data_IF_945286270703
#
_entry.id   IF_945286270703
#
_cell.length_a   1.000
_cell.length_b   1.000
_cell.length_c   1.000
_cell.angle_alpha   90.00
_cell.angle_beta   90.00
_cell.angle_gamma   90.00
#
_symmetry.space_group_name_H-M   'P 1'
#
loop_
_entity.id
_entity.type
_entity.pdbx_description
1 polymer ?
#
# COMPACT_ATOMS: atom_id res chain seq x y z
N UNK A 1 -24.96 30.04 63.67
CA UNK A 1 -25.61 29.19 62.45
C UNK A 1 -24.62 29.52 61.51
N UNK A 2 -24.52 28.60 61.17
CA UNK A 2 -23.32 27.91 59.44
C UNK A 2 -24.29 27.47 58.25
N UNK A 3 -23.56 28.69 57.32
CA UNK A 3 -23.93 28.03 55.86
C UNK A 3 -22.93 27.94 55.19
N UNK A 4 -22.76 26.40 54.76
CA UNK A 4 -21.51 25.75 54.06
C UNK A 4 -21.99 26.31 52.53
N UNK A 5 -21.82 26.72 51.82
CA UNK A 5 -21.58 26.83 49.93
C UNK A 5 -20.71 25.74 49.99
N UNK A 6 -21.36 24.55 49.40
CA UNK A 6 -21.14 22.91 48.39
C UNK A 6 -20.83 23.85 46.93
N UNK A 7 -19.94 24.23 47.00
CA UNK A 7 -19.58 23.73 45.32
C UNK A 7 -19.55 22.55 44.75
N UNK A 8 -20.51 22.39 44.20
CA UNK A 8 -20.73 21.35 42.98
C UNK A 8 -19.65 20.86 42.00
N UNK A 9 -18.84 20.43 42.30
CA UNK A 9 -17.59 19.49 41.60
C UNK A 9 -18.08 19.24 40.10
N UNK A 10 -18.31 19.72 39.26
CA UNK A 10 -18.27 18.95 37.54
C UNK A 10 -17.74 17.81 37.64
N UNK A 11 -18.20 16.81 38.06
CA UNK A 11 -17.41 15.61 37.47
C UNK A 11 -17.05 15.77 35.85
N UNK A 12 -15.86 15.44 35.87
CA UNK A 12 -15.07 15.44 34.37
C UNK A 12 -15.70 14.27 34.07
N UNK A 13 -16.05 14.01 32.93
CA UNK A 13 -16.08 12.49 32.80
C UNK A 13 -14.74 12.25 31.61
N UNK A 14 -13.87 11.36 32.19
CA UNK A 14 -13.13 10.63 31.46
C UNK A 14 -13.22 10.83 29.96
N UNK A 15 -12.25 11.51 29.81
CA UNK A 15 -12.66 11.90 27.93
C UNK A 15 -12.70 10.48 27.01
N UNK A 16 -13.32 10.38 26.23
CA UNK A 16 -13.70 9.18 24.96
C UNK A 16 -11.93 9.53 24.80
N UNK A 17 -11.51 8.42 24.86
CA UNK A 17 -9.63 8.66 24.43
C UNK A 17 -9.89 8.47 22.71
N UNK A 18 -9.08 9.85 22.37
CA UNK A 18 -9.14 9.82 21.11
C UNK A 18 -8.05 8.85 20.59
N UNK A 19 -8.39 8.30 19.07
CA UNK A 19 -8.15 7.04 18.60
C UNK A 19 -6.52 7.57 17.82
N UNK A 20 -5.57 7.06 18.21
CA UNK A 20 -4.27 7.15 17.49
C UNK A 20 -4.45 7.26 15.87
N UNK A 21 -4.13 7.56 14.77
CA UNK A 21 -4.19 7.55 13.47
C UNK A 21 -4.27 5.67 12.99
N UNK A 22 -2.98 5.23 13.15
CA UNK A 22 -3.08 3.57 12.98
C UNK A 22 -4.17 3.00 13.70
N UNK A 23 -4.33 3.65 14.90
CA UNK A 23 -5.58 2.50 15.36
C UNK A 23 -7.31 2.79 15.10
N UNK A 24 -7.19 4.20 14.21
CA UNK A 24 -8.46 4.59 13.86
C UNK A 24 -8.61 4.01 12.45
N UNK A 25 -7.19 3.55 11.81
CA UNK A 25 -7.09 3.22 10.13
C UNK A 25 -7.38 1.58 10.55
N UNK A 26 -7.63 1.20 11.70
CA UNK A 26 -7.43 -0.46 11.77
C UNK A 26 -8.92 -0.42 12.36
N UNK A 27 -9.65 0.08 13.05
CA UNK A 27 -10.81 0.18 13.64
C UNK A 27 -12.31 1.02 12.75
N UNK A 28 -11.74 1.79 12.12
CA UNK A 28 -12.87 2.50 11.29
C UNK A 28 -12.99 2.40 9.82
N UNK A 29 -11.44 2.82 9.14
CA UNK A 29 -11.41 3.10 7.70
C UNK A 29 -12.18 2.41 6.73
N UNK A 30 -11.90 0.91 6.95
CA UNK A 30 -12.63 -0.04 5.82
C UNK A 30 -14.42 0.43 5.85
N UNK A 31 -14.96 0.97 6.55
CA UNK A 31 -16.42 1.20 6.93
C UNK A 31 -16.70 2.81 6.22
N UNK A 32 -15.29 3.54 5.93
CA UNK A 32 -15.95 5.14 5.86
C UNK A 32 -16.50 4.91 4.27
N UNK A 33 -16.65 5.79 3.75
CA UNK A 33 -17.16 5.99 2.22
C UNK A 33 -16.41 6.22 1.59
N UNK A 34 -15.92 5.47 -0.13
CA UNK A 34 -14.32 6.10 -0.67
C UNK A 34 -15.14 6.85 -1.47
N UNK A 35 -14.34 8.29 -1.88
CA UNK A 35 -14.59 9.08 -3.19
C UNK A 35 -13.74 8.38 -4.01
N UNK A 36 -13.63 9.25 -4.88
CA UNK A 36 -12.95 8.55 -6.81
C UNK A 36 -11.48 8.58 -6.07
N UNK A 37 -11.28 7.10 -6.81
CA UNK A 37 -9.90 6.22 -6.77
C UNK A 37 -9.56 6.66 -8.42
N UNK A 38 -7.89 7.11 -8.58
CA UNK A 38 -7.42 6.89 -9.67
C UNK A 38 -6.35 5.77 -9.72
N UNK A 39 -6.22 5.12 -11.10
CA UNK A 39 -5.02 4.38 -11.87
C UNK A 39 -4.38 5.34 -12.61
N UNK A 40 -3.25 5.01 -13.27
CA UNK A 40 -2.46 4.84 -14.22
C UNK A 40 -2.97 4.45 -15.10
N UNK A 41 -3.24 4.68 -16.71
CA UNK A 41 -4.08 4.93 -17.39
C UNK A 41 -3.20 2.85 -18.26
N UNK A 42 -2.38 3.16 -18.16
CA UNK A 42 -1.58 1.92 -18.90
C UNK A 42 -1.10 0.62 -18.17
N UNK A 43 -1.72 0.84 -16.82
CA UNK A 43 -1.70 -0.72 -15.98
C UNK A 43 -1.67 -1.92 -16.04
N UNK A 44 -2.81 -1.88 -17.20
CA UNK A 44 -2.50 -3.62 -17.86
C UNK A 44 -1.52 -3.66 -18.89
N UNK A 45 -1.03 -2.83 -19.46
CA UNK A 45 0.05 -3.02 -20.32
C UNK A 45 1.45 -2.86 -19.98
N UNK A 46 1.87 -1.98 -19.10
CA UNK A 46 2.75 -1.67 -17.98
C UNK A 46 3.13 -3.35 -17.27
N UNK A 47 2.01 -3.52 -16.47
CA UNK A 47 1.83 -4.76 -15.27
C UNK A 47 2.04 -3.56 -14.10
N UNK A 48 2.54 -2.48 -14.34
CA UNK A 48 2.62 -1.69 -12.74
C UNK A 48 1.60 -0.97 -12.60
N UNK A 49 0.09 -0.79 -11.51
CA UNK A 49 -1.04 0.03 -11.68
C UNK A 49 -0.27 0.63 -10.05
N UNK A 50 -0.53 2.09 -10.43
CA UNK A 50 -0.42 2.91 -9.62
C UNK A 50 -1.95 3.53 -9.04
N UNK A 51 -2.05 2.86 -7.85
CA UNK A 51 -3.34 3.49 -7.25
C UNK A 51 -3.55 4.18 -6.39
N UNK A 52 -4.27 5.36 -6.18
CA UNK A 52 -4.62 6.25 -5.07
C UNK A 52 -6.48 5.76 -4.53
N UNK A 53 -6.40 5.70 -3.49
CA UNK A 53 -7.26 5.66 -2.82
C UNK A 53 -7.39 6.08 -1.58
N UNK A 54 -9.21 6.82 -1.51
CA UNK A 54 -9.52 8.03 -0.24
C UNK A 54 -10.97 7.18 0.19
N UNK A 55 -10.78 7.54 1.62
CA UNK A 55 -11.98 7.37 2.52
C UNK A 55 -12.12 8.37 3.39
N UNK A 56 -13.80 8.71 3.26
CA UNK A 56 -14.29 10.39 3.76
C UNK A 56 -14.21 10.03 5.14
N UNK A 57 -13.53 11.03 6.15
CA UNK A 57 -14.01 10.86 7.68
C UNK A 57 -15.26 11.76 7.88
N UNK A 58 -15.86 11.12 8.72
CA UNK A 58 -17.55 12.16 9.64
C UNK A 58 -17.24 13.44 9.51
N UNK A 59 -15.42 13.94 9.86
CA UNK A 59 -15.18 15.48 9.56
C UNK A 59 -15.62 16.28 8.05
N UNK A 60 -15.29 15.29 6.71
CA UNK A 60 -15.37 15.46 6.25
C UNK A 60 -13.95 15.72 5.32
N UNK A 61 -12.79 15.67 6.16
CA UNK A 61 -11.28 15.16 5.60
C UNK A 61 -11.24 13.59 5.56
N UNK A 62 -9.96 13.79 4.78
CA UNK A 62 -9.78 12.29 4.01
C UNK A 62 -8.73 11.71 4.63
N UNK A 63 -8.52 10.35 4.69
CA UNK A 63 -7.64 9.20 4.52
C UNK A 63 -7.16 8.59 3.25
N UNK A 64 -6.35 8.75 2.87
CA UNK A 64 -5.23 8.74 1.20
C UNK A 64 -4.76 7.59 1.61
N UNK A 65 -4.53 6.48 0.29
CA UNK A 65 -3.11 5.67 0.51
C UNK A 65 -3.32 5.31 -1.01
N UNK A 66 -1.73 5.11 -1.27
CA UNK A 66 -1.41 4.70 -2.34
C UNK A 66 -0.40 3.39 -2.43
N UNK A 67 -0.71 3.10 -3.21
CA UNK A 67 -0.25 1.22 -3.58
C UNK A 67 0.31 1.47 -5.17
N UNK A 68 1.69 0.66 -5.13
CA UNK A 68 2.27 0.27 -6.48
C UNK A 68 2.09 -1.14 -6.30
N UNK A 69 1.36 -1.37 -7.51
CA UNK A 69 1.06 -3.07 -7.87
C UNK A 69 1.71 -3.67 -8.55
N UNK A 70 2.30 -4.48 -8.51
CA UNK A 70 2.72 -5.77 -9.41
C UNK A 70 1.95 -6.51 -9.86
N UNK A 71 1.10 -6.67 -11.20
CA UNK A 71 -0.27 -7.73 -11.23
C UNK A 71 0.49 -8.45 -12.21
N UNK A 72 2.03 -8.43 -12.58
CA UNK A 72 2.38 -9.70 -13.31
C UNK A 72 3.72 -10.72 -12.89
N UNK A 73 3.75 -10.40 -11.89
CA UNK A 73 4.81 -11.15 -10.62
C UNK A 73 4.57 -10.64 -9.24
N UNK A 74 4.98 -9.45 -9.09
CA UNK A 74 5.30 -8.83 -7.12
C UNK A 74 4.13 -8.64 -6.26
N UNK A 75 3.11 -8.74 -7.19
CA UNK A 75 1.79 -7.66 -6.11
C UNK A 75 2.35 -6.68 -6.25
N UNK A 76 1.78 -6.03 -4.50
CA UNK A 76 2.06 -4.62 -3.67
C UNK A 76 3.54 -4.60 -3.23
N UNK A 77 4.08 -3.80 -4.12
CA UNK A 77 5.42 -4.10 -4.25
C UNK A 77 5.61 -2.52 -3.25
N UNK A 78 4.98 -1.81 -3.33
CA UNK A 78 4.98 -0.41 -1.91
C UNK A 78 3.80 0.12 -1.76
N UNK A 79 3.93 0.83 -0.72
CA UNK A 79 2.46 1.48 -0.32
C UNK A 79 2.68 2.82 0.84
N UNK A 80 1.96 4.03 0.64
CA UNK A 80 1.68 4.59 1.68
C UNK A 80 0.27 5.17 2.22
N UNK A 81 0.58 5.79 3.30
CA UNK A 81 -1.16 6.29 3.75
C UNK A 81 -0.89 7.90 4.30
N UNK A 82 -2.12 8.48 4.42
CA UNK A 82 -2.51 9.89 4.87
C UNK A 82 -3.17 9.88 5.75
N UNK A 83 -3.29 10.34 6.68
CA UNK A 83 -4.06 10.90 7.86
C UNK A 83 -4.93 12.19 7.90
N UNK A 84 -6.29 12.58 8.12
CA UNK A 84 -6.66 13.86 8.05
C UNK A 84 -6.57 14.64 7.35
N UNK A 85 -6.44 14.18 5.90
CA UNK A 85 -6.21 15.77 4.84
C UNK A 85 -7.24 16.47 4.68
N UNK A 86 -7.01 17.51 4.31
CA UNK A 86 -8.05 18.17 4.03
C UNK A 86 -8.53 17.62 2.27
N UNK A 87 -10.03 18.23 1.57
CA UNK A 87 -9.94 18.21 0.32
C UNK A 87 -9.15 19.16 -0.56
N UNK A 88 -9.15 20.06 -0.17
CA UNK A 88 -8.04 21.14 -0.71
C UNK A 88 -6.16 20.60 -1.23
N UNK A 89 -5.96 20.64 0.21
CA UNK A 89 -4.23 20.01 0.33
C UNK A 89 -4.72 18.45 -0.50
N UNK A 90 -5.24 17.49 -0.46
CA UNK A 90 -5.84 16.50 -1.09
C UNK A 90 -5.44 16.64 -2.89
N UNK A 91 -6.65 17.65 -3.40
CA UNK A 91 -6.85 18.43 -4.68
C UNK A 91 -5.33 18.95 -4.93
N UNK A 92 -4.49 19.83 -4.07
CA UNK A 92 -3.37 20.23 -4.58
C UNK A 92 -2.20 18.95 -5.29
N UNK A 93 -2.38 18.13 -4.03
CA UNK A 93 -0.99 17.14 -3.94
C UNK A 93 -1.08 16.10 -5.73
N UNK A 94 -2.46 15.78 -5.20
CA UNK A 94 -3.12 14.87 -6.69
C UNK A 94 -2.65 16.11 -7.89
N UNK A 95 -3.23 16.94 -8.07
CA UNK A 95 -2.73 18.11 -9.25
C UNK A 95 -1.08 17.97 -9.53
N UNK A 96 -0.46 17.79 -8.70
CA UNK A 96 1.78 18.00 -8.65
C UNK A 96 1.64 16.46 -8.73
N UNK A 97 1.28 15.88 -8.44
CA UNK A 97 1.58 14.58 -8.40
C UNK A 97 1.03 14.12 -10.27
N UNK A 98 0.00 14.62 -10.86
CA UNK A 98 -0.93 13.95 -11.97
C UNK A 98 0.09 15.00 -12.84
N UNK A 99 0.07 16.50 -12.79
CA UNK A 99 0.79 17.43 -13.42
C UNK A 99 2.00 17.55 -13.66
N UNK A 100 2.57 17.51 -12.77
CA UNK A 100 3.88 17.33 -12.69
C UNK A 100 4.77 16.18 -13.11
N UNK A 101 4.27 14.81 -13.23
CA UNK A 101 5.11 13.45 -13.51
C UNK A 101 4.33 13.30 -14.88
N UNK A 102 3.56 13.87 -15.54
CA UNK A 102 2.82 13.58 -16.78
C UNK A 102 2.34 12.40 -16.68
N UNK A 103 1.92 11.80 -15.90
CA UNK A 103 1.11 10.78 -15.17
C UNK A 103 -0.41 10.58 -15.48
N UNK A 104 -0.95 9.81 -16.45
CA UNK A 104 -2.25 10.21 -17.24
C UNK A 104 -3.04 9.18 -16.19
N UNK A 105 -3.54 9.28 -15.24
CA UNK A 105 -4.22 8.60 -14.12
C UNK A 105 -5.94 9.54 -14.82
N UNK A 106 -6.85 7.83 -14.67
CA UNK A 106 -7.91 8.04 -14.63
C UNK A 106 -8.65 7.40 -13.42
N UNK A 107 -9.93 7.65 -13.63
CA UNK A 107 -10.95 7.21 -12.46
C UNK A 107 -11.09 6.24 -12.85
N UNK A 108 -11.31 5.48 -11.48
CA UNK A 108 -11.09 3.74 -11.19
C UNK A 108 -12.63 3.46 -10.62
N UNK A 109 -13.06 2.60 -10.40
CA UNK A 109 -14.12 1.84 -9.66
C UNK A 109 -13.27 1.87 -8.48
N UNK A 110 -13.77 2.13 -7.30
CA UNK A 110 -13.38 1.81 -6.02
C UNK A 110 -13.38 -0.36 -6.13
N UNK A 111 -14.08 -0.84 -6.00
CA UNK A 111 -14.42 -2.23 -6.79
C UNK A 111 -13.34 -2.86 -6.95
N UNK A 112 -12.85 -2.14 -8.56
CA UNK A 112 -11.74 -2.87 -9.27
C UNK A 112 -10.37 -2.65 -8.92
N UNK A 113 -10.50 -1.51 -8.49
CA UNK A 113 -8.92 -0.83 -7.74
C UNK A 113 -8.77 -1.97 -6.50
N UNK A 114 -9.28 -2.52 -6.06
CA UNK A 114 -9.50 -3.22 -4.60
C UNK A 114 -9.11 -4.78 -5.08
N UNK A 115 -10.02 -5.15 -5.98
CA UNK A 115 -9.82 -6.77 -6.74
C UNK A 115 -8.57 -6.73 -7.49
N UNK A 116 -7.90 -5.56 -7.81
CA UNK A 116 -6.59 -5.90 -8.26
C UNK A 116 -5.63 -5.98 -7.11
N UNK A 117 -5.80 -4.76 -5.93
CA UNK A 117 -4.59 -4.90 -4.83
C UNK A 117 -4.96 -6.25 -4.39
N UNK A 118 -5.88 -7.08 -3.80
CA UNK A 118 -6.17 -8.18 -3.27
C UNK A 118 -5.81 -9.32 -4.13
N UNK A 119 -6.07 -9.45 -5.32
CA UNK A 119 -5.67 -10.42 -6.21
C UNK A 119 -3.94 -10.51 -6.81
N UNK A 120 -3.78 -8.87 -6.87
CA UNK A 120 -2.34 -8.86 -7.01
C UNK A 120 -1.18 -9.52 -5.61
N UNK A 121 -2.14 -9.13 -4.79
CA UNK A 121 -1.65 -10.00 -3.23
C UNK A 121 -1.60 -11.79 -3.64
N UNK A 122 -2.72 -11.98 -3.89
CA UNK A 122 -2.91 -13.77 -4.06
C UNK A 122 -2.03 -14.14 -4.92
N UNK A 123 -2.20 -13.58 -5.91
CA UNK A 123 -1.37 -14.09 -7.77
C UNK A 123 0.28 -14.21 -6.52
N UNK A 124 0.47 -13.38 -6.27
CA UNK A 124 2.13 -12.69 -5.78
C UNK A 124 2.64 -14.07 -4.43
N UNK A 125 1.48 -14.39 -3.60
CA UNK A 125 1.74 -15.02 -2.83
C UNK A 125 1.79 -16.51 -2.81
N UNK A 126 1.02 -16.78 -4.29
CA UNK A 126 0.83 -18.29 -5.25
C UNK A 126 2.32 -18.68 -5.51
N UNK A 127 3.06 -17.39 -5.87
CA UNK A 127 4.85 -17.28 -6.57
C UNK A 127 5.65 -17.28 -5.34
N UNK A 128 5.35 -17.34 -4.10
CA UNK A 128 6.08 -17.16 -3.19
C UNK A 128 6.59 -15.42 -2.64
N UNK A 129 6.18 -14.74 -3.10
CA UNK A 129 5.80 -13.43 -2.45
C UNK A 129 5.32 -12.96 -1.74
N UNK A 130 5.34 -12.28 -0.50
CA UNK A 130 4.76 -11.18 0.25
C UNK A 130 4.23 -10.14 -0.12
N UNK A 131 3.43 -9.07 0.37
CA UNK A 131 3.38 -7.77 0.06
C UNK A 131 4.24 -7.16 0.94
N UNK A 132 4.65 -6.02 0.21
CA UNK A 132 4.99 -4.84 1.02
C UNK A 132 4.63 -4.73 2.59
N UNK A 133 5.54 -4.32 3.53
CA UNK A 133 5.56 -4.40 5.09
C UNK A 133 4.22 -3.55 5.34
N UNK A 134 4.34 -2.75 5.00
CA UNK A 134 3.21 -1.25 5.36
C UNK A 134 2.07 -1.52 4.78
N UNK A 135 1.92 -2.62 3.90
CA UNK A 135 0.42 -3.70 3.29
C UNK A 135 -0.07 -3.94 4.67
N UNK A 136 0.08 -4.30 5.75
CA UNK A 136 -0.09 -4.71 7.03
C UNK A 136 -1.12 -3.55 7.46
N UNK A 137 -0.45 -2.29 7.38
CA UNK A 137 -1.11 -0.64 7.58
C UNK A 137 -2.67 -0.24 6.86
N UNK A 138 -1.75 -0.31 5.35
CA UNK A 138 -2.45 0.21 4.38
C UNK A 138 -3.92 -0.42 4.10
N UNK A 139 -4.09 -2.03 3.94
CA UNK A 139 -4.79 -2.65 4.21
C UNK A 139 -6.30 -2.57 4.78
N UNK A 140 -5.87 -2.20 6.06
CA UNK A 140 -7.32 -1.84 6.48
C UNK A 140 -8.24 -0.38 6.20
N UNK A 141 -7.40 0.70 4.74
CA UNK A 141 -8.04 1.23 4.22
C UNK A 141 -8.78 0.83 3.08
N UNK A 142 -8.70 -0.77 2.89
CA UNK A 142 -9.56 -1.69 1.82
C UNK A 142 -10.29 -2.11 2.38
N UNK A 143 -11.64 -2.25 1.81
CA UNK A 143 -12.77 -2.75 2.29
C UNK A 143 -12.63 -4.20 2.41
N UNK A 144 -12.88 -4.95 3.68
CA UNK A 144 -13.32 -6.65 3.51
C UNK A 144 -13.16 -7.29 1.98
N UNK A 145 -12.19 -8.40 1.61
CA UNK A 145 -12.46 -8.63 0.30
C UNK A 145 -13.48 -9.60 0.15
N UNK A 146 -14.37 -9.79 1.46
CA UNK A 146 -15.64 -10.90 1.25
C UNK A 146 -16.94 -9.87 1.45
N UNK A 147 -16.63 -8.27 1.38
CA UNK A 147 -17.72 -7.33 1.13
C UNK A 147 -17.71 -6.81 -0.32
N UNK A 148 -16.75 -6.76 -0.95
CA UNK A 148 -16.98 -5.97 -2.11
C UNK A 148 -17.15 -7.45 -3.26
N UNK A 149 -17.89 -6.89 -4.39
CA UNK A 149 -17.71 -7.54 -5.89
C UNK A 149 -17.17 -7.94 -6.18
N UNK A 150 -16.72 -9.48 -6.61
CA UNK A 150 -15.69 -10.23 -7.13
C UNK A 150 -15.57 -9.65 -8.70
N UNK A 151 -14.41 -9.38 -9.24
CA UNK A 151 -13.98 -8.97 -10.57
C UNK A 151 -13.29 -9.76 -10.87
N UNK A 152 -13.03 -10.62 -12.18
CA UNK A 152 -12.19 -11.27 -12.34
C UNK A 152 -10.69 -10.62 -12.84
N UNK A 153 -9.63 -10.33 -12.71
CA UNK A 153 -8.58 -9.78 -13.02
C UNK A 153 -7.45 -10.75 -13.90
N UNK A 154 -6.93 -10.69 -14.64
CA UNK A 154 -6.40 -11.38 -15.40
C UNK A 154 -4.74 -11.12 -14.79
N UNK A 155 -3.65 -12.03 -14.00
CA UNK A 155 -2.73 -11.65 -13.69
C UNK A 155 -1.32 -12.23 -14.04
N UNK A 156 -0.03 -12.20 -13.84
CA UNK A 156 0.93 -12.67 -15.04
C UNK A 156 0.97 -11.88 -16.54
N UNK A 157 1.62 -12.32 -17.08
CA UNK A 157 1.61 -12.04 -18.84
C UNK A 157 1.76 -13.30 -19.74
N UNK A 158 0.11 -13.55 -20.42
CA UNK A 158 -0.15 -14.27 -20.82
C UNK A 158 0.05 -15.81 -20.33
N UNK A 159 -0.76 -15.92 -18.63
CA UNK A 159 -0.96 -17.02 -18.18
C UNK A 159 0.48 -17.28 -17.08
N UNK A 160 1.26 -16.46 -17.20
CA UNK A 160 2.47 -16.75 -16.69
C UNK A 160 3.47 -15.57 -16.00
N UNK A 161 4.33 -15.65 -15.24
CA UNK A 161 4.62 -14.34 -14.15
C UNK A 161 6.03 -13.72 -15.10
N UNK A 162 5.61 -12.73 -15.42
CA UNK A 162 7.00 -11.93 -16.19
C UNK A 162 7.48 -10.87 -15.02
N UNK A 163 8.17 -10.90 -14.55
CA UNK A 163 9.44 -10.61 -14.00
C UNK A 163 10.06 -9.40 -14.20
N UNK A 164 9.92 -7.76 -13.89
CA UNK A 164 10.14 -6.78 -14.59
C UNK A 164 11.16 -6.00 -13.89
N UNK A 165 12.29 -5.95 -13.34
CA UNK A 165 13.47 -5.55 -12.21
C UNK A 165 13.23 -4.15 -12.04
N UNK A 166 12.71 -3.75 -10.81
CA UNK A 166 12.95 -2.81 -10.46
C UNK A 166 13.76 -2.28 -9.91
N UNK A 167 14.49 -0.81 -10.07
CA UNK A 167 15.91 -0.34 -8.96
C UNK A 167 16.39 -0.81 -7.70
N UNK A 168 15.41 -1.36 -6.89
CA UNK A 168 15.61 -1.68 -5.63
C UNK A 168 15.43 -3.33 -5.48
N UNK A 169 15.10 -4.34 -6.67
CA UNK A 169 14.44 -5.28 -6.43
C UNK A 169 15.81 -6.37 -6.03
N UNK A 170 16.13 -7.40 -4.96
CA UNK A 170 17.08 -8.15 -5.09
C UNK A 170 16.68 -9.71 -6.40
N UNK A 171 17.47 -8.91 -7.52
CA UNK A 171 16.70 -10.24 -8.79
C UNK A 171 17.05 -11.25 -8.58
N UNK A 172 18.51 -11.46 -7.84
CA UNK A 172 18.67 -13.31 -8.05
C UNK A 172 17.63 -13.74 -6.87
N UNK A 173 17.42 -13.43 -5.48
CA UNK A 173 16.22 -13.94 -4.90
C UNK A 173 14.93 -14.16 -5.51
N UNK A 174 14.24 -13.20 -6.01
CA UNK A 174 13.20 -13.21 -6.95
C UNK A 174 13.35 -14.20 -8.24
N UNK A 175 14.24 -14.52 -8.63
CA UNK A 175 14.32 -15.31 -9.68
C UNK A 175 14.71 -16.68 -9.25
N UNK A 176 15.15 -17.19 -7.86
CA UNK A 176 15.33 -18.25 -7.19
C UNK A 176 13.47 -18.43 -6.71
N UNK A 177 13.31 -16.98 -6.61
CA UNK A 177 11.64 -17.78 -6.10
C UNK A 177 10.79 -18.27 -6.86
N UNK A 178 11.00 -17.79 -7.94
CA UNK A 178 9.95 -18.25 -9.56
C UNK A 178 10.44 -19.51 -10.02
N UNK A 179 11.95 -20.12 -9.89
CA UNK A 179 11.80 -20.95 -10.23
C UNK A 179 11.64 -22.42 -9.21
N UNK A 180 11.52 -22.05 -7.94
CA UNK A 180 10.70 -22.66 -6.95
C UNK A 180 9.55 -22.71 -7.30
N UNK A 181 8.75 -21.58 -7.29
CA UNK A 181 7.49 -21.30 -7.41
C UNK A 181 6.92 -22.27 -8.87
N UNK A 182 7.25 -21.93 -9.62
CA UNK A 182 6.82 -22.76 -11.21
C UNK A 182 7.73 -23.64 -11.99
N UNK A 183 8.98 -23.46 -11.43
CA UNK A 183 10.28 -24.21 -12.49
C UNK A 183 10.48 -23.54 -13.60
N UNK A 184 12.24 -23.83 -13.88
CA UNK A 184 12.86 -23.28 -14.69
C UNK A 184 12.03 -23.07 -16.00
N UNK A 185 11.85 -21.80 -16.69
CA UNK A 185 11.31 -21.57 -18.34
C UNK A 185 9.77 -21.63 -18.13
N UNK A 186 9.23 -21.21 -16.64
CA UNK A 186 7.87 -21.19 -17.00
C UNK A 186 7.01 -19.61 -16.58
N UNK A 187 8.47 -19.04 -16.30
CA UNK A 187 8.49 -17.82 -16.03
C UNK A 187 8.98 -16.84 -16.94
N UNK A 188 8.91 -15.58 -17.18
CA UNK A 188 9.92 -14.78 -18.28
C UNK A 188 10.45 -13.34 -17.09
N UNK A 189 11.47 -12.98 -17.54
CA UNK A 189 11.85 -11.52 -17.02
C UNK A 189 12.61 -10.68 -17.74
N UNK A 190 12.39 -9.53 -17.74
CA UNK A 190 12.93 -8.42 -18.16
C UNK A 190 14.17 -6.94 -16.85
N UNK A 191 15.10 -7.46 -17.36
CA UNK A 191 16.20 -6.31 -16.24
C UNK A 191 16.43 -5.22 -17.51
N UNK A 192 15.89 -4.50 -16.38
CA UNK A 192 15.87 -3.07 -16.83
C UNK A 192 17.84 -2.66 -16.36
N UNK A 193 18.71 -2.86 -17.65
CA UNK A 193 19.91 -2.79 -17.14
C UNK A 193 20.63 -1.22 -17.34
N UNK A 194 20.13 -0.86 -16.41
CA UNK A 194 21.36 0.47 -15.17
C UNK A 194 22.33 0.05 -14.80
N UNK A 195 22.20 -1.55 -14.39
CA UNK A 195 23.05 -2.31 -13.52
C UNK A 195 23.92 -3.41 -14.40
N UNK A 196 25.16 -3.87 -14.73
CA UNK A 196 25.69 -5.42 -14.67
C UNK A 196 25.63 -5.98 -15.91
N UNK A 197 27.03 -5.20 -16.73
CA UNK A 197 27.94 -6.16 -17.56
C UNK A 197 28.84 -7.20 -17.35
N UNK A 198 27.86 -7.94 -16.15
CA UNK A 198 28.52 -9.40 -16.08
C UNK A 198 27.17 -10.19 -16.12
N UNK A 199 27.69 -11.04 -17.65
CA UNK A 199 26.70 -12.03 -17.87
C UNK A 199 26.45 -12.97 -16.93
N UNK A 200 24.58 -13.07 -17.37
CA UNK A 200 23.44 -13.74 -16.46
C UNK A 200 24.08 -15.37 -16.18
N UNK A 201 24.92 -16.03 -17.05
CA UNK A 201 25.24 -17.03 -17.26
C UNK A 201 26.02 -17.72 -15.62
N UNK A 202 26.75 -16.45 -15.24
CA UNK A 202 27.84 -16.37 -14.24
C UNK A 202 27.62 -16.44 -12.94
N UNK A 203 26.50 -15.92 -12.91
CA UNK A 203 25.51 -15.75 -11.70
C UNK A 203 24.91 -17.26 -11.02
N UNK A 204 24.55 -17.74 -11.94
CA UNK A 204 23.60 -19.09 -11.86
C UNK A 204 25.20 -20.29 -11.44
N UNK A 205 26.06 -19.78 -11.63
CA UNK A 205 27.21 -20.93 -11.69
C UNK A 205 27.37 -21.71 -10.07
N UNK A 206 27.27 -20.34 -9.02
CA UNK A 206 27.89 -21.05 -7.81
C UNK A 206 26.87 -22.04 -7.19
N UNK A 207 26.91 -22.90 -6.78
CA UNK A 207 26.76 -24.25 -5.85
C UNK A 207 26.47 -23.92 -4.84
N UNK A 208 25.94 -23.92 -4.02
CA UNK A 208 25.98 -24.54 -2.07
C UNK A 208 26.13 -22.85 -1.37
N UNK A 209 25.32 -23.40 -0.72
CA UNK A 209 25.17 -22.71 1.18
C UNK A 209 24.97 -21.39 1.39
N UNK A 210 23.93 -20.59 2.21
CA UNK A 210 23.41 -21.10 3.66
C UNK A 210 22.20 -19.87 3.38
N UNK A 211 21.21 -21.15 4.56
CA UNK A 211 20.27 -20.33 5.12
C UNK A 211 20.47 -19.02 5.80
N UNK A 212 19.55 -18.32 5.37
CA UNK A 212 19.69 -16.82 6.70
C UNK A 212 17.86 -16.38 6.69
N UNK A 213 17.19 -17.24 7.24
CA UNK A 213 15.94 -16.64 7.78
C UNK A 213 16.52 -15.62 8.14
N UNK A 214 16.75 -14.13 7.62
CA UNK A 214 16.36 -12.88 8.43
C UNK A 214 14.77 -12.50 9.22
N UNK A 215 14.81 -13.04 9.95
CA UNK A 215 13.88 -12.78 10.69
C UNK A 215 14.45 -11.42 11.34
N UNK A 216 13.48 -10.41 10.17
CA UNK A 216 13.20 -8.95 10.80
C UNK A 216 12.31 -8.57 12.13
N UNK A 217 13.37 -9.63 13.32
CA UNK A 217 12.44 -8.64 14.46
C UNK A 217 12.90 -7.34 15.11
N UNK A 218 12.11 -6.71 15.58
CA UNK A 218 11.72 -5.71 16.02
C UNK A 218 12.38 -4.14 16.12
N UNK A 219 11.88 -3.37 14.97
CA UNK A 219 12.74 -2.31 16.08
C UNK A 219 10.66 -1.63 15.95
N UNK A 220 10.26 -1.49 17.18
CA UNK A 220 9.01 -0.66 17.04
C UNK A 220 9.17 0.87 17.04
N UNK A 221 9.22 1.25 16.17
CA UNK A 221 9.13 2.93 16.00
C UNK A 221 8.10 3.50 16.72
N UNK A 222 8.47 3.92 17.27
CA UNK A 222 7.28 4.73 18.13
C UNK A 222 7.25 5.96 17.34
N UNK A 223 6.14 6.48 16.86
CA UNK A 223 5.18 7.34 15.70
C UNK A 223 5.76 8.29 16.90
N UNK A 224 6.24 9.08 16.74
CA UNK A 224 6.51 10.78 17.35
C UNK A 224 5.22 11.85 16.80
N UNK A 225 4.52 12.26 17.98
CA UNK A 225 3.40 12.84 17.70
C UNK A 225 3.27 14.06 16.56
N UNK A 226 2.87 13.89 15.77
CA UNK A 226 2.63 15.64 14.90
C UNK A 226 2.15 16.48 15.65
N UNK A 227 3.31 17.35 15.85
CA UNK A 227 2.96 18.57 16.18
C UNK A 227 1.68 19.25 15.68
N UNK A 228 0.98 19.89 16.64
CA UNK A 228 -0.40 20.63 16.78
C UNK A 228 0.70 21.91 16.20
N UNK A 229 -0.24 21.77 14.39
CA UNK A 229 0.18 23.70 13.71
C UNK A 229 -0.86 24.08 14.13
N UNK A 230 -0.84 25.16 15.47
CA UNK A 230 -1.11 26.07 16.01
C UNK A 230 -1.36 27.61 15.16
N UNK A 231 -3.11 27.07 14.49
CA UNK A 231 -3.63 28.38 13.52
C UNK A 231 -3.13 30.02 14.35
N UNK A 232 -2.60 30.38 13.23
CA UNK A 232 -3.20 31.55 13.79
C UNK A 232 -4.27 32.93 13.94
N UNK A 233 -4.80 33.11 15.05
CA UNK A 233 -5.82 34.23 15.49
C UNK A 233 -5.45 35.04 14.34
N UNK A 234 -6.94 35.56 13.57
CA UNK A 234 -6.78 37.09 12.98
C UNK A 234 -8.07 36.48 12.77
#
# INVERSE_FOLDING_TARGET
MAKKNQHRKKKNNPNAQQLTPIKYLMEKAAGLPCETWYINEDWQTSGLAVIYGTRIMPSGNLICANYLVDIFCLGVKDTAWYFNISPSSYKESVRENYDGAGLKDIEINPNLAQNIIYGAVEYAESLGFSPHKDFNITEYLLSPADEIPFIEIPFGQNGQPLYISGPFDNVRLILKKLEKAVGKGNFKFILNTGLNEYGFDDWLSDDDEEDDDEDYDDDEEEYTDYEEVDSPDK
#
